data_IF_862319427994
#
_entry.id   IF_862319427994
#
_cell.length_a   1.000
_cell.length_b   1.000
_cell.length_c   1.000
_cell.angle_alpha   90.00
_cell.angle_beta   90.00
_cell.angle_gamma   90.00
#
_symmetry.space_group_name_H-M   'P 1'
#
loop_
_entity.id
_entity.type
_entity.pdbx_description
1 polymer ?
#
# COMPACT_ATOMS: atom_id res chain seq x y z
N UNK A 1 -9.75 -10.16 -8.01
CA UNK A 1 -9.47 -8.36 -7.65
C UNK A 1 -7.95 -7.71 -7.18
N UNK A 2 -7.56 -6.88 -8.13
CA UNK A 2 -6.22 -6.35 -7.94
C UNK A 2 -5.98 -5.17 -7.07
N UNK A 3 -5.20 -5.00 -6.12
CA UNK A 3 -5.39 -4.09 -4.83
C UNK A 3 -3.78 -3.66 -5.11
N UNK A 4 -4.00 -2.25 -5.35
CA UNK A 4 -2.76 -1.60 -5.21
C UNK A 4 -2.86 -0.61 -4.50
N UNK A 5 -2.09 -0.33 -3.59
CA UNK A 5 -1.49 0.66 -2.48
C UNK A 5 -0.47 1.38 -3.09
N UNK A 6 -0.64 2.64 -3.82
CA UNK A 6 -0.02 3.87 -4.37
C UNK A 6 0.49 4.49 -3.07
N UNK A 7 1.51 4.06 -2.05
CA UNK A 7 2.30 4.50 -1.32
C UNK A 7 3.78 4.43 -2.27
N UNK A 8 4.33 5.35 -2.73
CA UNK A 8 5.73 5.52 -3.75
C UNK A 8 5.75 3.88 -3.99
N UNK A 9 4.65 2.88 -4.60
CA UNK A 9 4.24 1.39 -5.72
C UNK A 9 4.21 0.66 -4.68
N UNK A 10 3.55 0.12 -3.89
CA UNK A 10 3.30 -1.59 -3.51
C UNK A 10 2.01 -2.06 -4.23
N UNK A 11 2.12 -2.41 -5.37
CA UNK A 11 1.26 -3.38 -5.58
C UNK A 11 0.54 -5.05 -5.61
N UNK A 12 -0.38 -5.44 -5.33
CA UNK A 12 -1.05 -6.46 -5.05
C UNK A 12 -2.16 -7.56 -6.50
N UNK A 13 -1.65 -8.10 -6.42
CA UNK A 13 -2.87 -9.23 -7.34
C UNK A 13 -3.06 -10.54 -7.07
N UNK A 14 -4.05 -10.16 -6.48
CA UNK A 14 -4.97 -11.80 -6.06
C UNK A 14 -5.08 -12.60 -7.36
N UNK A 15 -4.96 -12.56 -8.05
CA UNK A 15 -5.26 -13.16 -9.47
C UNK A 15 -3.80 -13.88 -9.38
N UNK A 16 -2.61 -13.37 -9.31
CA UNK A 16 -1.30 -14.24 -9.27
C UNK A 16 -1.02 -15.03 -8.04
N UNK A 17 -0.93 -16.08 -7.70
CA UNK A 17 -0.68 -16.38 -6.29
C UNK A 17 0.89 -17.04 -6.35
N UNK A 18 1.30 -16.68 -4.78
CA UNK A 18 2.73 -16.47 -5.03
C UNK A 18 3.11 -15.05 -4.44
N UNK A 19 4.43 -15.88 -4.71
CA UNK A 19 5.68 -14.13 -4.05
C UNK A 19 5.57 -12.96 -5.44
N UNK A 20 4.99 -13.50 -6.63
CA UNK A 20 5.22 -12.90 -8.16
C UNK A 20 3.73 -11.53 -7.99
N UNK A 21 3.06 -12.24 -7.49
CA UNK A 21 1.81 -11.51 -7.17
C UNK A 21 1.64 -9.85 -6.25
N UNK A 22 2.95 -9.96 -5.66
CA UNK A 22 3.27 -8.16 -5.70
C UNK A 22 4.61 -7.61 -5.61
N UNK A 23 4.23 -6.52 -5.55
CA UNK A 23 6.00 -6.19 -5.78
C UNK A 23 5.85 -4.53 -5.00
N UNK A 24 6.89 -4.28 -5.07
CA UNK A 24 7.29 -2.82 -3.93
C UNK A 24 8.33 -2.14 -3.96
N UNK A 25 8.13 -0.80 -4.22
CA UNK A 25 9.39 -0.21 -4.36
C UNK A 25 10.26 0.17 -3.13
N UNK A 26 11.62 0.27 -3.19
CA UNK A 26 12.80 0.27 -2.16
C UNK A 26 12.64 1.41 -1.24
N UNK A 27 11.50 1.73 -1.06
CA UNK A 27 11.07 3.31 -0.35
C UNK A 27 10.91 2.85 1.37
N UNK A 28 10.52 1.79 1.64
CA UNK A 28 9.98 1.73 2.97
C UNK A 28 11.06 0.17 3.23
N UNK A 29 11.69 -0.36 2.45
CA UNK A 29 12.48 -1.39 2.78
C UNK A 29 11.79 -2.42 3.50
N UNK A 30 12.48 -2.98 4.43
CA UNK A 30 11.52 -4.05 4.69
C UNK A 30 10.51 -3.72 6.55
N UNK A 31 10.26 -2.40 6.23
CA UNK A 31 9.17 -1.77 7.53
C UNK A 31 8.26 -1.53 6.78
N UNK A 32 8.03 -2.07 5.35
CA UNK A 32 6.22 -2.36 4.76
C UNK A 32 5.83 -3.55 4.71
N UNK A 33 4.60 -3.77 4.68
CA UNK A 33 4.43 -5.27 4.27
C UNK A 33 2.65 -5.39 4.25
N UNK A 34 2.25 -6.05 3.45
CA UNK A 34 1.20 -6.28 2.99
C UNK A 34 0.42 -6.82 3.48
N UNK A 35 -0.67 -7.27 4.40
CA UNK A 35 -1.75 -7.90 4.95
C UNK A 35 -3.10 -8.15 4.03
N UNK A 36 -3.41 -9.72 3.70
CA UNK A 36 -4.08 -9.99 2.19
C UNK A 36 -5.99 -10.04 2.94
N UNK A 37 -6.05 -10.57 4.34
CA UNK A 37 -6.97 -10.80 5.69
C UNK A 37 -6.70 -10.35 6.65
N UNK A 38 -7.90 -9.72 7.65
CA UNK A 38 -9.76 -9.67 6.76
C UNK A 38 -9.79 -8.98 5.83
N UNK A 39 -9.18 -7.87 5.63
CA UNK A 39 -9.36 -6.61 4.69
C UNK A 39 -7.84 -6.36 4.56
N UNK A 40 -7.76 -6.34 3.16
CA UNK A 40 -6.22 -5.56 2.46
C UNK A 40 -5.98 -4.66 3.58
N UNK A 41 -4.14 -4.64 3.19
CA UNK A 41 -3.62 -3.37 3.86
C UNK A 41 -2.72 -3.18 4.12
N UNK A 42 -1.83 -2.20 3.61
CA UNK A 42 -0.53 -1.50 3.64
C UNK A 42 -0.57 -1.51 5.01
N UNK A 43 0.87 -2.54 6.08
CA UNK A 43 1.06 -1.79 7.68
C UNK A 43 2.68 -1.37 7.16
N UNK A 44 2.76 -0.21 7.59
CA UNK A 44 4.22 0.07 7.78
C UNK A 44 4.64 0.09 9.34
N UNK A 45 5.57 -0.08 9.72
CA UNK A 45 6.43 0.03 10.91
C UNK A 45 7.37 1.32 11.28
N UNK A 46 7.92 1.68 12.49
CA UNK A 46 8.36 2.93 12.56
C UNK A 46 8.47 4.10 11.62
N UNK A 47 7.28 4.36 11.96
CA UNK A 47 6.59 5.80 10.83
C UNK A 47 7.89 6.80 11.43
N UNK A 48 8.52 7.88 10.29
CA UNK A 48 9.29 8.92 10.20
C UNK A 48 8.54 9.83 9.81
N UNK A 49 9.64 11.00 10.26
CA UNK A 49 8.58 12.26 9.74
C UNK A 49 8.81 12.39 8.12
N UNK A 50 9.95 11.65 7.36
CA UNK A 50 10.09 11.37 5.74
C UNK A 50 8.65 10.42 5.08
N UNK A 51 7.94 10.07 6.28
CA UNK A 51 7.04 9.59 5.81
C UNK A 51 5.74 9.96 5.45
N UNK A 52 5.50 11.04 5.83
CA UNK A 52 4.72 12.39 5.80
C UNK A 52 4.65 12.73 4.50
N UNK A 53 3.13 11.82 4.10
CA UNK A 53 2.39 12.20 2.58
C UNK A 53 1.05 11.61 2.41
N UNK A 54 0.55 12.18 1.14
CA UNK A 54 -0.55 11.71 0.62
C UNK A 54 -0.61 10.54 0.00
N UNK A 55 -0.80 9.58 0.76
CA UNK A 55 -1.05 8.32 0.37
C UNK A 55 -2.18 7.64 -0.72
N UNK A 56 -1.98 7.10 -1.27
CA UNK A 56 -3.05 6.80 -2.62
C UNK A 56 -3.63 5.18 -2.68
N UNK A 57 -4.62 4.76 -2.22
CA UNK A 57 -4.99 3.35 -2.54
C UNK A 57 -5.93 3.35 -3.55
N UNK A 58 -5.45 2.25 -4.74
CA UNK A 58 -5.64 2.03 -6.13
C UNK A 58 -6.58 0.87 -5.84
N UNK A 59 -7.67 0.44 -6.47
CA UNK A 59 -8.39 -0.91 -6.19
C UNK A 59 -9.08 -1.65 -7.57
N UNK A 60 -8.00 -2.19 -8.25
CA UNK A 60 -8.79 -2.46 -9.54
C UNK A 60 -9.30 -3.70 -9.82
N UNK A 61 -10.59 -3.44 -9.96
CA UNK A 61 -11.91 -4.68 -10.19
C UNK A 61 -11.94 -4.83 -11.69
N UNK A 62 -12.21 -6.43 -11.84
CA UNK A 62 -12.21 -6.39 -13.19
C UNK A 62 -13.31 -5.94 -14.29
N UNK A 63 -14.54 -5.76 -13.17
CA UNK A 63 -15.77 -5.30 -13.91
C UNK A 63 -16.47 -4.34 -13.31
N UNK A 64 -15.84 -3.86 -12.44
CA UNK A 64 -16.58 -2.45 -12.04
C UNK A 64 -15.55 -1.43 -12.32
N UNK A 65 -15.08 -0.49 -11.76
CA UNK A 65 -14.25 0.56 -11.77
C UNK A 65 -13.57 0.81 -11.09
N UNK A 66 -12.53 1.19 -11.13
CA UNK A 66 -11.15 1.64 -10.40
C UNK A 66 -11.82 1.95 -9.28
N UNK A 67 -11.17 1.69 -8.03
CA UNK A 67 -11.69 2.92 -6.76
C UNK A 67 -9.99 3.50 -6.51
N UNK A 68 -10.30 4.78 -6.24
CA UNK A 68 -9.08 5.50 -5.83
C UNK A 68 -9.47 6.37 -4.24
N UNK A 69 -8.57 6.43 -3.29
CA UNK A 69 -8.59 6.65 -2.38
C UNK A 69 -7.42 7.27 -1.92
N UNK A 70 -7.35 8.45 -1.04
CA UNK A 70 -6.35 9.23 -0.54
C UNK A 70 -6.38 9.68 0.62
N UNK A 71 -5.26 9.11 1.34
CA UNK A 71 -4.97 8.93 2.91
C UNK A 71 -4.16 10.47 3.23
N UNK A 72 -3.90 11.06 4.11
CA UNK A 72 -3.61 12.28 4.32
C UNK A 72 -2.89 11.46 5.86
N UNK A 73 -1.18 11.25 5.41
CA UNK A 73 -0.73 10.66 6.70
C UNK A 73 0.08 11.55 7.43
N UNK A 74 -0.57 12.04 8.61
CA UNK A 74 0.15 13.50 9.08
C UNK A 74 1.21 12.63 10.19
N UNK A 75 2.58 12.84 10.37
CA UNK A 75 3.26 12.09 11.57
C UNK A 75 3.92 13.66 12.44
N UNK A 76 3.05 13.29 14.00
CA UNK A 76 3.84 14.70 15.10
C UNK A 76 4.20 13.79 16.01
N UNK A 77 5.68 14.27 15.80
CA UNK A 77 6.44 14.07 16.75
C UNK A 77 7.90 14.63 16.71
N UNK A 78 9.47 14.30 17.21
CA UNK A 78 10.73 15.25 17.20
C UNK A 78 10.97 14.95 16.21
N UNK A 79 11.50 15.55 15.31
CA UNK A 79 12.62 15.44 14.55
C UNK A 79 13.89 15.39 14.68
#
# INVERSE_FOLDING_TARGET
MSMGVCVRMYFYDTRVPGPTGYWSDDTFGDRARWIDLPTSALHVSDIESRDRAIYRCRVDFQVSPTRNYRIALDVIGKS
#
